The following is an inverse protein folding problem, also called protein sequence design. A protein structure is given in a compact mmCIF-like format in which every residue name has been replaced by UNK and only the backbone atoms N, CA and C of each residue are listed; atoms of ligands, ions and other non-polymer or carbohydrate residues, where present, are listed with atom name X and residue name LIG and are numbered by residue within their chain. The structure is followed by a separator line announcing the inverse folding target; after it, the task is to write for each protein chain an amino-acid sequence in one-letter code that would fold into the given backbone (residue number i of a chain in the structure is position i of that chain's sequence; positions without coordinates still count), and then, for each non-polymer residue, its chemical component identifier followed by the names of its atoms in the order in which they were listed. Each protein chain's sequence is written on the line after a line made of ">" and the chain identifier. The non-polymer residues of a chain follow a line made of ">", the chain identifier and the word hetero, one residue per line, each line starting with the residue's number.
data_IF_649406509722
#
_entry.id   IF_649406509722
#
_cell.length_a   1.000
_cell.length_b   1.000
_cell.length_c   1.000
_cell.angle_alpha   90.00
_cell.angle_beta   90.00
_cell.angle_gamma   90.00
#
_symmetry.space_group_name_H-M   'P 1'
#
loop_
_entity.id
_entity.type
_entity.pdbx_description
1 polymer ?
#
# COMPACT_ATOMS: atom_id res chain seq x y z
N UNK A 1 4.72 7.21 4.98
CA UNK A 1 6.35 7.29 5.38
C UNK A 1 6.44 7.82 6.65
N UNK A 2 7.66 6.85 7.26
CA UNK A 2 7.38 7.37 8.90
C UNK A 2 9.10 7.13 9.00
N UNK A 3 9.03 7.70 10.20
CA UNK A 3 10.57 8.43 11.17
C UNK A 3 10.25 7.43 12.42
N UNK A 4 11.65 6.54 12.90
CA UNK A 4 11.36 5.98 14.53
C UNK A 4 11.70 6.98 15.58
N UNK A 5 12.04 8.26 15.12
CA UNK A 5 11.89 9.17 16.01
C UNK A 5 11.92 10.60 15.12
N UNK A 6 10.63 11.18 15.67
CA UNK A 6 10.07 12.59 14.65
C UNK A 6 11.50 13.25 14.25
N UNK A 7 12.65 13.38 14.88
CA UNK A 7 13.54 14.18 14.80
C UNK A 7 14.92 13.24 13.87
N UNK A 8 14.59 12.22 13.31
CA UNK A 8 15.79 11.80 12.98
C UNK A 8 15.66 11.53 11.37
N UNK A 9 16.84 11.70 10.77
CA UNK A 9 16.81 12.11 9.50
C UNK A 9 16.36 10.97 8.39
N UNK A 10 16.87 10.09 8.96
CA UNK A 10 15.93 8.64 7.88
C UNK A 10 14.65 8.44 8.50
N UNK A 11 14.16 8.60 7.04
CA UNK A 11 12.67 8.01 6.74
C UNK A 11 12.64 6.65 6.54
N UNK A 12 11.57 5.94 6.60
CA UNK A 12 11.22 4.83 5.82
C UNK A 12 9.49 4.99 4.88
N UNK A 13 9.32 3.88 4.03
CA UNK A 13 8.31 3.80 3.23
C UNK A 13 7.78 2.40 2.95
N UNK A 14 6.62 2.58 3.23
CA UNK A 14 5.88 1.14 2.77
C UNK A 14 4.64 1.05 1.97
N UNK A 15 4.27 0.54 1.31
CA UNK A 15 2.83 0.84 -0.04
C UNK A 15 1.91 0.57 0.92
N UNK A 16 0.83 1.39 1.07
CA UNK A 16 -0.54 1.36 1.30
C UNK A 16 -1.32 0.41 0.78
N UNK A 17 -1.37 0.47 -0.93
CA UNK A 17 -2.05 -0.06 -1.63
C UNK A 17 -1.07 -1.01 -2.33
N UNK A 18 -1.53 -2.23 -2.76
CA UNK A 18 -0.63 -3.26 -3.87
C UNK A 18 -1.62 -3.53 -5.07
N UNK A 19 -0.70 -3.34 -6.02
CA UNK A 19 -1.92 -3.19 -7.53
C UNK A 19 -0.89 -4.23 -8.36
N UNK A 20 -1.63 -5.20 -8.49
CA UNK A 20 -0.50 -6.44 -9.03
C UNK A 20 -0.76 -6.41 -10.74
N UNK A 21 0.25 -6.23 -11.27
CA UNK A 21 0.47 -5.98 -12.99
C UNK A 21 1.40 -6.80 -13.49
N UNK A 22 1.30 -6.89 -14.68
CA UNK A 22 1.98 -7.55 -15.63
C UNK A 22 2.72 -6.43 -16.74
N UNK A 23 3.86 -7.01 -16.76
CA UNK A 23 5.14 -6.01 -17.54
C UNK A 23 4.81 -6.72 -18.90
N UNK A 24 4.30 -5.88 -20.12
CA UNK A 24 4.42 -6.81 -21.26
C UNK A 24 5.48 -5.99 -22.49
N UNK A 25 5.63 -6.66 -23.48
CA UNK A 25 6.41 -6.06 -24.32
C UNK A 25 6.20 -7.13 -25.38
N UNK A 26 5.85 -6.39 -26.76
CA UNK A 26 5.34 -7.38 -27.93
C UNK A 26 6.68 -7.21 -28.58
N UNK A 27 7.95 -6.76 -28.42
CA UNK A 27 9.26 -6.98 -29.18
C UNK A 27 10.06 -6.67 -28.22
N UNK A 28 11.53 -6.94 -28.70
CA UNK A 28 12.85 -6.24 -27.94
C UNK A 28 13.03 -4.64 -28.19
N UNK A 29 12.40 -4.43 -29.17
CA UNK A 29 12.32 -2.14 -29.26
C UNK A 29 11.02 -2.08 -29.18
N UNK A 30 10.31 -3.14 -28.82
CA UNK A 30 8.79 -1.53 -28.30
C UNK A 30 9.26 -1.96 -27.01
N UNK A 31 8.00 -0.90 -26.76
CA UNK A 31 7.99 0.46 -25.12
C UNK A 31 7.30 -0.87 -24.48
N UNK A 32 7.71 -0.65 -23.15
CA UNK A 32 7.04 -1.53 -22.11
C UNK A 32 5.47 -0.99 -21.99
N UNK A 33 4.74 -1.76 -21.82
CA UNK A 33 3.20 -1.78 -21.11
C UNK A 33 2.78 -1.93 -20.11
N UNK A 34 2.09 -1.64 -18.99
CA UNK A 34 1.49 -2.38 -17.70
C UNK A 34 0.08 -2.78 -18.10
N UNK A 35 -0.50 -3.69 -17.74
CA UNK A 35 -1.76 -4.30 -17.67
C UNK A 35 -2.01 -5.06 -16.27
N UNK A 36 -3.07 -4.89 -15.60
CA UNK A 36 -3.79 -5.65 -14.44
C UNK A 36 -3.72 -6.81 -14.78
N UNK A 37 -2.74 -6.92 -13.57
CA UNK A 37 -3.04 -9.01 -13.39
C UNK A 37 -4.34 -9.32 -12.68
N UNK A 38 -4.38 -10.53 -12.97
CA UNK A 38 -6.01 -11.08 -12.69
C UNK A 38 -6.37 -11.14 -11.11
N UNK A 39 -4.88 -11.19 -10.46
CA UNK A 39 -5.08 -11.27 -9.17
C UNK A 39 -5.84 -9.60 -8.50
N UNK A 40 -6.43 -9.60 -7.50
CA UNK A 40 -7.17 -8.27 -6.82
C UNK A 40 -6.01 -7.45 -6.30
N UNK A 41 -6.42 -6.05 -6.38
CA UNK A 41 -5.80 -4.76 -5.57
C UNK A 41 -6.03 -5.32 -3.83
N UNK A 42 -4.45 -4.95 -3.10
CA UNK A 42 -4.83 -5.56 -1.53
C UNK A 42 -4.60 -4.51 -0.71
N UNK A 43 -4.98 -4.23 0.61
CA UNK A 43 -4.39 -3.34 1.42
C UNK A 43 -2.82 -4.04 1.75
N UNK A 44 -2.16 -3.44 2.15
CA UNK A 44 -0.49 -4.06 2.53
C UNK A 44 -0.63 -4.55 3.85
N UNK A 45 -1.46 -5.37 4.62
CA UNK A 45 -1.63 -6.11 5.48
C UNK A 45 -0.25 -6.42 6.55
N UNK A 46 1.11 -6.70 5.85
CA UNK A 46 1.72 -6.70 7.10
C UNK A 46 2.13 -4.93 7.32
N UNK A 47 1.99 -4.03 7.22
CA UNK A 47 1.75 -2.46 7.34
C UNK A 47 0.62 -2.56 8.18
N UNK A 48 -0.37 -3.17 8.33
CA UNK A 48 -1.40 -3.14 9.20
C UNK A 48 -0.79 -3.79 10.72
N UNK A 49 -0.30 -4.82 10.41
CA UNK A 49 0.13 -5.86 11.62
C UNK A 49 1.90 -4.67 12.13
N UNK A 50 2.33 -4.26 11.23
CA UNK A 50 3.64 -3.32 12.03
C UNK A 50 2.52 -2.34 12.66
N UNK A 51 1.73 -1.50 11.71
CA UNK A 51 1.12 -0.32 12.74
C UNK A 51 0.22 -0.72 14.19
N UNK A 52 -0.14 -2.13 14.02
CA UNK A 52 -0.57 -2.87 15.17
C UNK A 52 0.02 -2.79 16.22
N UNK A 53 1.38 -3.07 16.13
CA UNK A 53 2.15 -3.88 16.96
C UNK A 53 2.97 -3.02 17.73
N UNK A 54 3.60 -2.35 16.66
CA UNK A 54 4.96 -1.05 16.79
C UNK A 54 4.23 0.43 17.42
N UNK A 55 2.97 0.71 17.18
CA UNK A 55 2.36 1.94 17.35
C UNK A 55 1.09 1.91 17.99
N UNK A 56 0.29 0.84 18.20
CA UNK A 56 -0.76 0.57 19.18
C UNK A 56 -1.93 0.82 18.11
N UNK A 57 -1.50 0.81 16.89
CA UNK A 57 -2.68 1.72 16.25
C UNK A 57 -3.83 0.46 14.92
N UNK A 58 -4.55 0.62 16.01
CA UNK A 58 -5.38 -0.53 15.05
C UNK A 58 -6.32 0.22 14.28
N UNK A 59 -6.70 -0.54 12.84
CA UNK A 59 -6.81 -0.08 11.71
C UNK A 59 -7.88 -0.72 10.65
N UNK A 60 -9.11 -1.39 11.73
CA UNK A 60 -9.84 -3.01 11.12
C UNK A 60 -10.62 -2.45 9.72
N UNK A 61 -10.76 -1.23 9.35
CA UNK A 61 -11.24 -1.04 8.37
C UNK A 61 -10.75 -0.68 6.78
N UNK A 62 -9.35 -1.67 7.04
CA UNK A 62 -8.25 -1.74 6.14
C UNK A 62 -8.33 -3.48 6.04
N UNK A 63 -9.07 -3.67 7.04
CA UNK A 63 -8.80 -5.86 7.02
C UNK A 63 -9.82 -6.39 6.13
N UNK A 64 -10.72 -5.96 5.75
CA UNK A 64 -11.63 -6.35 4.89
C UNK A 64 -11.74 -5.86 3.36
N UNK A 65 -12.65 -5.58 2.56
CA UNK A 65 -12.91 -5.27 1.79
C UNK A 65 -12.78 -3.41 0.99
N UNK A 66 -11.32 -3.31 0.00
CA UNK A 66 -11.44 -1.78 -0.45
C UNK A 66 -12.28 -1.21 -0.53
N UNK A 67 -12.30 0.27 -0.14
CA UNK A 67 -13.43 0.93 -1.05
C UNK A 67 -13.26 1.43 -2.16
N UNK A 68 -14.33 1.31 -3.14
CA UNK A 68 -14.75 1.12 -4.09
C UNK A 68 -15.49 2.19 -5.24
N UNK A 69 -15.40 2.36 -5.84
CA UNK A 69 -15.92 3.63 -6.80
C UNK A 69 -16.41 2.83 -8.60
N UNK A 70 -16.87 3.43 -9.25
CA UNK A 70 -16.96 3.11 -10.59
C UNK A 70 -16.00 2.82 -11.33
N UNK A 71 -14.96 2.91 -10.91
CA UNK A 71 -13.63 2.24 -11.83
C UNK A 71 -12.82 0.95 -10.91
N UNK A 72 -13.61 0.51 -9.76
CA UNK A 72 -12.47 0.09 -9.43
C UNK A 72 -12.31 0.51 -7.64
N UNK A 73 -10.95 0.25 -7.32
CA UNK A 73 -10.79 0.46 -5.68
C UNK A 73 -10.54 2.38 -5.60
N UNK A 74 -11.30 3.20 -5.20
CA UNK A 74 -11.62 4.30 -4.74
C UNK A 74 -10.29 4.75 -3.78
N UNK A 75 -8.81 4.75 -4.80
CA UNK A 75 -7.54 5.38 -4.32
C UNK A 75 -7.36 6.38 -3.15
N UNK A 76 -8.50 7.37 -3.41
CA UNK A 76 -8.31 8.89 -3.09
C UNK A 76 -9.19 9.05 -1.86
N UNK A 77 -10.19 8.42 -1.45
CA UNK A 77 -10.94 7.74 -0.34
C UNK A 77 -9.84 7.08 0.97
N UNK A 78 -9.42 5.69 0.03
CA UNK A 78 -8.28 4.92 0.77
C UNK A 78 -7.05 6.20 1.35
N UNK A 79 -6.86 6.84 0.75
CA UNK A 79 -5.44 7.41 1.31
C UNK A 79 -6.18 8.70 2.22
N UNK A 80 -7.32 9.16 1.92
CA UNK A 80 -7.70 9.91 3.07
C UNK A 80 -7.85 9.20 4.31
N UNK A 81 -8.96 7.74 3.99
CA UNK A 81 -8.50 7.38 5.99
C UNK A 81 -7.33 7.27 6.40
N UNK A 82 -6.88 6.77 5.60
CA UNK A 82 -5.54 6.39 6.17
C UNK A 82 -4.59 7.73 6.21
N UNK A 83 -4.64 9.13 6.21
CA UNK A 83 -4.44 10.44 6.37
C UNK A 83 -5.09 10.66 7.85
N UNK A 84 -6.20 10.52 7.71
CA UNK A 84 -7.17 10.64 9.30
C UNK A 84 -6.14 9.59 10.01
N UNK A 85 -6.40 7.93 9.80
CA UNK A 85 -5.89 7.40 10.73
C UNK A 85 -4.71 7.66 11.43
N UNK A 86 -3.92 8.16 10.72
CA UNK A 86 -2.02 8.35 11.20
C UNK A 86 -1.88 9.98 11.89
N UNK A 87 -2.83 10.77 11.58
CA UNK A 87 -2.68 12.04 11.72
C UNK A 87 -1.76 12.25 13.18
N UNK A 88 -2.34 11.77 13.97
CA UNK A 88 -1.54 12.13 15.43
C UNK A 88 -0.51 10.95 15.87
N UNK A 89 -0.13 10.38 14.67
CA UNK A 89 1.04 9.76 15.25
C UNK A 89 2.54 10.66 14.47
N UNK A 90 3.32 10.66 15.14
CA UNK A 90 4.63 11.57 14.68
C UNK A 90 5.61 10.78 13.94
N UNK A 91 5.74 11.85 13.45
CA UNK A 91 7.02 11.83 12.66
C UNK A 91 6.27 11.02 11.14
N UNK A 92 4.83 10.28 11.43
CA UNK A 92 4.28 9.92 10.10
C UNK A 92 3.09 10.13 9.25
N UNK A 93 3.70 10.21 7.82
CA UNK A 93 2.94 10.58 6.86
C UNK A 93 2.36 10.00 5.14
N UNK A 94 1.46 10.36 5.04
CA UNK A 94 0.84 9.62 4.04
C UNK A 94 1.02 10.17 2.33
N UNK A 95 1.93 9.84 1.74
CA UNK A 95 2.52 10.49 0.79
C UNK A 95 1.98 10.01 -0.92
N UNK A 96 1.61 10.81 -1.56
CA UNK A 96 1.17 10.25 -2.64
C UNK A 96 2.15 9.62 -3.83
N UNK A 97 2.54 8.96 -3.54
CA UNK A 97 3.47 8.55 -4.46
C UNK A 97 3.40 7.01 -5.23
N UNK A 98 3.71 6.73 -6.32
CA UNK A 98 3.69 5.28 -6.85
C UNK A 98 4.91 4.74 -6.90
N UNK A 99 5.41 3.63 -7.10
CA UNK A 99 6.41 2.76 -7.25
C UNK A 99 6.27 1.63 -7.41
N UNK A 100 6.47 1.28 -8.57
CA UNK A 100 6.87 -0.39 -9.77
C UNK A 100 8.00 -0.95 -9.47
N UNK A 101 7.53 -2.14 -8.32
CA UNK A 101 9.05 -2.94 -8.38
C UNK A 101 8.34 -3.95 -8.11
N UNK A 102 9.18 -5.64 -7.51
CA UNK A 102 8.63 -6.45 -7.80
C UNK A 102 8.44 -7.08 -5.73
N UNK A 103 7.04 -6.97 -5.61
CA UNK A 103 6.61 -7.14 -3.94
C UNK A 103 6.60 -8.63 -4.15
N UNK A 104 7.20 -9.31 -2.69
CA UNK A 104 6.90 -10.75 -2.61
C UNK A 104 6.13 -10.64 -1.25
N UNK A 105 4.66 -10.94 -1.08
CA UNK A 105 3.74 -11.28 -0.19
C UNK A 105 3.43 -12.74 0.25
N UNK A 106 3.77 -13.08 1.28
CA UNK A 106 3.01 -14.41 1.67
C UNK A 106 1.66 -14.71 1.33
N UNK A 107 0.89 -15.24 0.54
CA UNK A 107 -0.70 -15.30 0.96
C UNK A 107 0.03 -16.55 1.88
N UNK A 108 -0.74 -16.15 3.09
CA UNK A 108 -0.57 -17.14 4.29
C UNK A 108 -1.42 -18.43 3.78
N UNK A 109 -0.78 -19.53 3.71
CA UNK A 109 -1.30 -20.86 3.40
C UNK A 109 -1.75 -21.04 4.72
N UNK A 110 -3.12 -20.96 4.56
CA UNK A 110 -4.68 -21.41 4.83
C UNK A 110 -4.72 -23.17 4.93
N UNK A 111 -4.01 -24.28 5.66
CA UNK A 111 -4.02 -25.46 5.69
C UNK A 111 -4.89 -25.69 6.95
#
# INVERSE_FOLDING_TARGET
>A
RWKKKAEDERSYRAPLLLVPVKIERRSATSHFTLRFHEDEPRFNATLLQFLERDFELKLPQFSGELPEDESGVDVPRLLGLMRQAVRDVPGMEVVDETALSTFSFAKFLMW
#
